data_IF_847776622728
#
_entry.id   IF_847776622728
#
_cell.length_a   1.000
_cell.length_b   1.000
_cell.length_c   1.000
_cell.angle_alpha   90.00
_cell.angle_beta   90.00
_cell.angle_gamma   90.00
#
_symmetry.space_group_name_H-M   'P 1'
#
loop_
_entity.id
_entity.type
_entity.pdbx_description
1 polymer ?
#
# COMPACT_ATOMS: atom_id res chain seq x y z
N UNK A 1 49.71 -2.85 -82.33
CA UNK A 1 49.99 -1.61 -81.70
C UNK A 1 48.43 -1.33 -81.46
N UNK A 2 47.96 -0.34 -82.51
CA UNK A 2 46.84 0.46 -81.75
C UNK A 2 45.28 -0.64 -81.72
N UNK A 3 45.10 -1.88 -82.34
CA UNK A 3 44.39 -2.93 -82.01
C UNK A 3 44.43 -3.76 -80.70
N UNK A 4 45.62 -4.11 -80.42
CA UNK A 4 45.93 -4.51 -78.51
C UNK A 4 45.31 -3.35 -77.44
N UNK A 5 45.73 -2.25 -77.68
CA UNK A 5 44.96 -1.15 -76.96
C UNK A 5 43.67 -1.27 -76.89
N UNK A 6 42.96 -1.42 -77.96
CA UNK A 6 41.22 -1.48 -77.43
C UNK A 6 41.11 -2.52 -77.25
N UNK A 7 41.34 -3.83 -77.58
CA UNK A 7 41.40 -4.91 -77.07
C UNK A 7 41.58 -5.31 -75.44
N UNK A 8 42.43 -4.10 -74.99
CA UNK A 8 42.65 -3.87 -73.34
C UNK A 8 41.58 -2.93 -72.53
N UNK A 9 41.02 -2.22 -73.29
CA UNK A 9 40.14 -1.29 -73.07
C UNK A 9 39.00 -2.20 -73.12
N UNK A 10 38.44 -2.80 -73.96
CA UNK A 10 37.08 -3.53 -73.53
C UNK A 10 36.99 -4.35 -72.92
N UNK A 11 38.38 -5.26 -72.40
CA UNK A 11 38.17 -5.69 -71.44
C UNK A 11 37.97 -5.45 -70.12
N UNK A 12 38.55 -4.30 -69.43
CA UNK A 12 38.37 -3.31 -68.78
C UNK A 12 37.38 -3.16 -68.21
N UNK A 13 36.40 -2.54 -69.63
CA UNK A 13 35.15 -1.86 -69.53
C UNK A 13 34.31 -3.50 -69.16
N UNK A 14 34.02 -4.37 -69.66
CA UNK A 14 33.82 -5.82 -69.07
C UNK A 14 33.79 -6.18 -67.74
N UNK A 15 34.97 -5.87 -66.84
CA UNK A 15 35.63 -6.36 -66.15
C UNK A 15 35.05 -5.31 -64.76
N UNK A 16 34.59 -4.12 -65.29
CA UNK A 16 33.99 -2.97 -64.41
C UNK A 16 32.40 -3.17 -64.52
N UNK A 17 32.00 -3.45 -65.75
CA UNK A 17 30.34 -3.82 -65.85
C UNK A 17 30.08 -5.21 -64.98
N UNK A 18 30.61 -6.17 -65.06
CA UNK A 18 30.35 -7.38 -64.20
C UNK A 18 30.54 -7.25 -62.85
N UNK A 19 31.59 -6.48 -62.70
CA UNK A 19 31.66 -6.05 -60.99
C UNK A 19 30.88 -4.73 -60.57
N UNK A 20 29.90 -4.33 -61.26
CA UNK A 20 28.88 -2.99 -60.99
C UNK A 20 27.56 -3.88 -60.74
N UNK A 21 27.36 -5.01 -61.12
CA UNK A 21 25.97 -5.69 -60.92
C UNK A 21 25.91 -6.22 -59.84
N UNK A 22 27.16 -7.07 -59.31
CA UNK A 22 27.14 -7.86 -57.78
C UNK A 22 27.06 -6.81 -56.56
N UNK A 23 27.24 -5.15 -57.16
CA UNK A 23 27.13 -4.47 -55.26
C UNK A 23 25.87 -3.50 -55.75
N UNK A 24 25.00 -3.72 -57.00
CA UNK A 24 23.80 -3.04 -56.91
C UNK A 24 22.73 -3.81 -56.60
N UNK A 25 23.40 -5.08 -56.48
CA UNK A 25 21.99 -6.49 -56.26
C UNK A 25 22.39 -6.50 -54.22
N UNK A 26 23.47 -6.12 -54.11
CA UNK A 26 24.07 -6.13 -52.44
C UNK A 26 22.95 -4.87 -52.26
N UNK A 27 23.11 -3.27 -52.55
CA UNK A 27 22.15 -2.19 -52.57
C UNK A 27 20.64 -2.39 -52.57
N UNK A 28 20.60 -2.95 -53.57
CA UNK A 28 19.02 -3.39 -53.56
C UNK A 28 18.32 -4.61 -52.71
N UNK A 29 19.37 -5.19 -52.07
CA UNK A 29 18.68 -6.37 -51.19
C UNK A 29 18.61 -5.37 -50.11
N UNK A 30 20.19 -4.82 -49.50
CA UNK A 30 19.73 -3.93 -48.39
C UNK A 30 18.88 -3.45 -48.21
N UNK A 31 18.08 -2.58 -49.35
CA UNK A 31 17.34 -1.19 -49.11
C UNK A 31 15.95 -2.05 -49.21
N UNK A 32 15.86 -3.20 -49.81
CA UNK A 32 14.41 -4.48 -48.99
C UNK A 32 14.79 -4.89 -47.81
N UNK A 33 15.52 -4.89 -47.27
CA UNK A 33 15.65 -5.31 -45.76
C UNK A 33 15.42 -4.19 -44.73
N UNK A 34 16.01 -3.13 -45.02
CA UNK A 34 15.50 -1.84 -44.25
C UNK A 34 14.41 -1.38 -44.35
N UNK A 35 13.59 -1.53 -45.37
CA UNK A 35 11.82 -0.94 -45.92
C UNK A 35 11.04 -2.36 -44.97
N UNK A 36 11.74 -3.92 -45.22
CA UNK A 36 10.77 -4.65 -44.23
C UNK A 36 10.82 -4.17 -42.48
N UNK A 37 12.20 -3.70 -42.47
CA UNK A 37 12.24 -3.71 -40.41
C UNK A 37 12.01 -2.25 -40.61
N UNK A 38 11.45 -1.44 -41.43
CA UNK A 38 10.56 -0.39 -41.02
C UNK A 38 9.25 -0.40 -41.18
N UNK A 39 8.65 -1.43 -42.10
CA UNK A 39 7.62 -2.09 -41.69
C UNK A 39 7.02 -2.77 -40.85
N UNK A 40 7.95 -3.67 -40.41
CA UNK A 40 7.80 -4.62 -39.00
C UNK A 40 8.17 -3.66 -37.58
N UNK A 41 8.38 -2.47 -37.58
CA UNK A 41 8.67 -1.10 -36.60
C UNK A 41 7.31 -0.50 -36.48
N UNK A 42 6.91 -0.51 -37.55
CA UNK A 42 5.65 0.22 -37.73
C UNK A 42 4.69 -0.35 -37.62
N UNK A 43 4.81 -1.80 -37.89
CA UNK A 43 3.40 -3.03 -37.43
C UNK A 43 3.43 -3.30 -36.04
N UNK A 44 4.60 -3.37 -35.94
CA UNK A 44 5.04 -3.60 -34.01
C UNK A 44 4.98 -2.66 -32.91
N UNK A 45 4.64 -1.38 -33.52
CA UNK A 45 4.29 -0.16 -32.84
C UNK A 45 2.62 0.12 -32.75
N UNK A 46 2.16 -0.69 -33.72
CA UNK A 46 0.50 -0.67 -33.64
C UNK A 46 0.14 -1.14 -32.63
N UNK A 47 0.29 -2.38 -32.33
CA UNK A 47 -0.96 -3.30 -31.39
C UNK A 47 -0.08 -3.81 -30.11
N UNK A 48 0.12 -2.48 -29.47
CA UNK A 48 -0.36 -2.47 -27.58
C UNK A 48 -0.97 -2.08 -27.39
N UNK A 49 -2.27 -2.46 -27.73
CA UNK A 49 -3.44 -2.85 -26.56
C UNK A 49 -3.32 -3.68 -25.60
N UNK A 50 -2.77 -4.11 -25.26
CA UNK A 50 -2.54 -4.36 -23.79
C UNK A 50 -2.25 -3.29 -22.66
N UNK A 51 -3.33 -3.08 -22.47
CA UNK A 51 -3.49 -1.74 -21.42
C UNK A 51 -2.20 -2.24 -20.14
N UNK A 52 -1.57 -1.62 -19.88
CA UNK A 52 -0.59 -1.83 -19.12
C UNK A 52 -0.49 -2.02 -17.78
N UNK A 53 -0.30 -3.31 -16.99
CA UNK A 53 -1.08 -3.01 -15.55
C UNK A 53 -1.21 -1.73 -14.87
N UNK A 54 -0.19 -0.57 -15.72
CA UNK A 54 -0.46 0.45 -14.28
C UNK A 54 -1.90 1.29 -14.69
N UNK A 55 -2.13 1.06 -16.53
CA UNK A 55 -3.32 1.95 -16.66
C UNK A 55 -4.61 1.22 -15.95
N UNK A 56 -4.85 -0.07 -15.94
CA UNK A 56 -5.93 -0.99 -15.06
C UNK A 56 -5.67 -0.17 -13.75
N UNK A 57 -4.40 -0.18 -12.51
CA UNK A 57 -4.43 0.08 -11.33
C UNK A 57 -4.87 1.85 -11.74
N UNK A 58 -4.75 2.50 -12.51
CA UNK A 58 -5.37 4.07 -12.19
C UNK A 58 -6.39 3.95 -12.70
N UNK A 59 -7.13 3.17 -13.27
CA UNK A 59 -8.23 2.99 -13.55
C UNK A 59 -9.68 2.31 -11.82
N UNK A 60 -9.04 1.50 -11.63
CA UNK A 60 -9.66 0.77 -10.56
C UNK A 60 -9.42 2.03 -9.11
N UNK A 61 -8.36 3.01 -9.27
CA UNK A 61 -7.87 4.05 -8.01
C UNK A 61 -9.49 5.51 -8.29
N UNK A 62 -9.70 5.32 -9.98
CA UNK A 62 -10.63 6.31 -10.23
C UNK A 62 -12.13 5.67 -10.13
N UNK A 63 -11.98 4.57 -10.09
CA UNK A 63 -13.59 3.70 -9.93
C UNK A 63 -13.61 3.65 -8.57
N UNK A 64 -13.16 3.61 -7.54
CA UNK A 64 -12.94 3.46 -6.10
C UNK A 64 -13.18 4.82 -5.52
N UNK A 65 -12.40 5.79 -6.43
CA UNK A 65 -12.91 6.97 -5.52
C UNK A 65 -14.16 7.42 -5.93
N UNK A 66 -14.59 7.37 -7.34
CA UNK A 66 -15.82 7.87 -7.53
C UNK A 66 -17.11 6.82 -6.87
N UNK A 67 -16.66 5.65 -6.10
CA UNK A 67 -17.60 4.84 -5.56
C UNK A 67 -17.66 5.99 -4.34
N UNK A 68 -16.59 5.73 -3.43
CA UNK A 68 -16.71 6.77 -2.26
C UNK A 68 -17.16 7.88 -2.09
N UNK A 69 -17.08 8.68 -3.16
CA UNK A 69 -17.64 9.91 -3.93
C UNK A 69 -19.15 9.93 -3.40
N UNK A 70 -19.81 8.63 -4.16
CA UNK A 70 -21.12 8.27 -4.40
C UNK A 70 -21.88 8.58 -3.02
N UNK A 71 -21.08 7.14 -2.34
CA UNK A 71 -21.45 7.15 -1.20
C UNK A 71 -21.48 8.46 0.12
N UNK A 72 -20.58 9.11 0.08
CA UNK A 72 -20.31 10.38 0.67
C UNK A 72 -21.64 11.05 0.61
N UNK A 73 -21.90 11.24 -1.25
CA UNK A 73 -23.11 11.91 -1.43
C UNK A 73 -24.38 11.67 -0.63
N UNK A 74 -24.33 9.94 -0.73
CA UNK A 74 -25.65 9.37 -0.15
C UNK A 74 -25.82 10.04 1.21
N UNK A 75 -24.58 9.72 1.91
CA UNK A 75 -24.81 10.29 3.25
C UNK A 75 -25.17 11.50 3.91
N UNK A 76 -24.51 12.28 2.67
CA UNK A 76 -24.69 14.11 3.26
C UNK A 76 -26.07 14.34 2.70
N UNK A 77 -26.82 13.97 2.00
CA UNK A 77 -28.08 13.99 1.32
C UNK A 77 -29.40 13.61 2.42
N UNK A 78 -29.02 12.19 3.24
CA UNK A 78 -29.83 12.01 4.46
C UNK A 78 -29.38 12.60 5.58
N UNK A 79 -28.32 13.40 5.80
CA UNK A 79 -27.88 14.38 6.59
C UNK A 79 -28.76 15.16 6.71
N UNK A 80 -28.84 16.20 5.33
CA UNK A 80 -30.03 17.20 5.08
C UNK A 80 -31.18 17.12 5.12
N UNK A 81 -31.58 15.70 4.50
CA UNK A 81 -33.17 15.20 5.14
C UNK A 81 -33.36 15.16 6.42
N UNK A 82 -32.31 14.39 6.78
CA UNK A 82 -32.64 14.45 8.65
C UNK A 82 -33.02 15.72 9.31
N UNK A 83 -31.46 16.31 8.77
CA UNK A 83 -31.53 18.08 9.70
C UNK A 83 -33.13 18.47 9.38
N UNK A 84 -33.54 18.46 8.34
CA UNK A 84 -35.06 19.17 8.04
C UNK A 84 -35.77 18.78 9.12
N UNK A 85 -36.22 17.46 9.01
CA UNK A 85 -36.92 16.89 10.12
C UNK A 85 -36.76 17.31 11.41
N UNK A 86 -35.40 17.09 12.00
CA UNK A 86 -35.42 17.33 13.28
C UNK A 86 -36.20 18.84 13.25
N UNK A 87 -35.99 20.13 12.50
CA UNK A 87 -35.94 21.49 12.81
C UNK A 87 -37.43 21.34 12.46
N UNK A 88 -38.12 20.79 11.58
CA UNK A 88 -39.77 20.48 11.64
C UNK A 88 -40.12 20.27 13.62
N UNK A 89 -39.64 18.78 13.48
CA UNK A 89 -40.13 18.32 15.11
C UNK A 89 -40.34 19.56 15.66
N UNK A 90 -38.99 20.37 15.71
CA UNK A 90 -38.79 20.83 17.06
C UNK A 90 -39.43 22.49 17.15
N UNK A 91 -39.66 22.79 15.62
CA UNK A 91 -40.98 23.73 15.32
C UNK A 91 -41.77 23.28 15.73
N UNK A 92 -42.56 22.20 15.44
CA UNK A 92 -43.65 21.70 16.31
C UNK A 92 -44.30 21.64 17.82
N UNK A 93 -42.74 21.42 18.22
CA UNK A 93 -42.90 21.39 19.84
C UNK A 93 -42.56 22.89 20.34
N UNK A 94 -41.86 23.50 19.93
CA UNK A 94 -41.92 24.81 19.97
C UNK A 94 -43.71 25.61 19.66
N UNK A 95 -44.38 24.84 18.91
CA UNK A 95 -45.76 25.29 18.87
C UNK A 95 -46.61 24.48 19.68
N UNK A 96 -46.48 23.99 20.11
CA UNK A 96 -46.98 23.21 21.27
C UNK A 96 -46.99 23.90 22.22
N UNK A 97 -45.80 23.92 22.16
CA UNK A 97 -45.35 24.74 23.96
C UNK A 97 -46.09 26.15 23.92
N UNK A 98 -46.13 26.44 23.07
CA UNK A 98 -46.54 27.77 23.17
C UNK A 98 -48.40 27.51 22.85
N UNK A 99 -48.96 26.61 22.54
CA UNK A 99 -50.53 26.47 22.38
C UNK A 99 -50.81 26.28 24.10
N UNK A 100 -50.13 25.59 24.67
CA UNK A 100 -50.31 24.93 26.12
C UNK A 100 -50.16 26.25 26.98
N UNK A 101 -49.39 27.24 26.64
CA UNK A 101 -49.14 28.48 27.58
C UNK A 101 -49.71 29.51 27.21
N UNK A 102 -51.18 29.38 25.94
CA UNK A 102 -52.22 30.48 25.86
C UNK A 102 -53.07 30.70 27.16
N UNK A 103 -53.16 31.89 28.04
CA UNK A 103 -54.43 32.00 28.60
C UNK A 103 -55.43 31.05 28.69
N UNK A 104 -56.28 31.30 27.43
CA UNK A 104 -57.15 30.71 27.36
C UNK A 104 -57.58 29.19 27.36
N UNK A 105 -56.37 28.70 27.58
CA UNK A 105 -56.30 27.01 27.42
C UNK A 105 -57.18 26.42 29.25
N UNK A 106 -58.41 25.96 29.23
CA UNK A 106 -58.59 25.70 30.31
C UNK A 106 -58.50 24.75 30.70
N UNK A 107 -57.66 23.68 29.89
CA UNK A 107 -57.40 22.72 30.64
C UNK A 107 -56.07 22.25 31.39
N UNK A 108 -55.29 23.50 31.51
CA UNK A 108 -53.85 23.63 31.94
C UNK A 108 -53.43 24.36 32.94
N UNK A 109 -54.55 25.23 33.22
CA UNK A 109 -54.25 26.06 34.85
C UNK A 109 -55.77 25.40 35.67
N UNK A 110 -54.42 24.54 36.61
CA UNK A 110 -54.80 23.71 37.69
C UNK A 110 -54.18 24.97 38.15
N UNK A 111 -54.65 26.67 38.60
CA UNK A 111 -54.06 27.22 39.73
C UNK A 111 -54.00 26.25 41.10
N UNK A 112 -53.21 25.85 41.69
CA UNK A 112 -52.57 25.63 42.73
C UNK A 112 -52.89 26.81 43.75
N UNK A 113 -53.86 27.09 43.58
CA UNK A 113 -54.77 27.66 44.87
C UNK A 113 -53.93 27.60 45.82
N UNK A 114 -53.38 27.89 47.02
CA UNK A 114 -52.96 27.38 48.24
C UNK A 114 -54.27 26.97 49.02
N UNK A 115 -54.61 25.85 49.41
CA UNK A 115 -55.81 24.90 49.30
C UNK A 115 -55.69 25.96 51.17
N UNK A 116 -56.62 26.76 51.85
CA UNK A 116 -56.33 27.14 53.08
C UNK A 116 -57.05 25.47 53.91
N UNK A 117 -56.07 25.58 54.38
CA UNK A 117 -56.68 23.81 55.74
C UNK A 117 -56.35 24.07 57.15
N UNK A 118 -57.81 24.25 57.59
CA UNK A 118 -58.49 24.13 58.84
C UNK A 118 -57.98 22.46 59.20
N UNK A 119 -57.65 22.38 60.18
CA UNK A 119 -57.26 20.86 60.87
C UNK A 119 -56.05 20.13 60.91
N UNK A 120 -55.05 19.81 61.75
CA UNK A 120 -54.35 19.08 62.52
C UNK A 120 -54.19 17.31 61.76
N UNK A 121 -53.36 17.52 61.26
CA UNK A 121 -52.83 16.11 61.35
C UNK A 121 -51.27 16.23 60.94
N UNK A 122 -50.22 15.92 62.03
CA UNK A 122 -49.10 15.64 62.16
C UNK A 122 -48.67 14.39 61.31
N UNK A 123 -48.02 15.35 59.75
CA UNK A 123 -47.12 14.50 59.31
C UNK A 123 -45.89 15.02 59.14
N UNK A 124 -44.88 14.29 58.90
CA UNK A 124 -43.88 14.25 58.98
C UNK A 124 -43.26 15.48 58.02
N UNK A 125 -42.54 16.53 58.53
CA UNK A 125 -41.62 17.51 57.60
C UNK A 125 -40.88 17.37 57.19
N UNK A 126 -40.96 16.96 55.65
CA UNK A 126 -40.64 16.59 54.65
C UNK A 126 -40.30 18.20 54.48
N UNK A 127 -38.86 18.24 54.53
CA UNK A 127 -38.18 19.49 54.15
C UNK A 127 -38.12 19.59 52.32
N UNK A 128 -39.30 20.56 51.90
CA UNK A 128 -39.35 20.81 50.36
C UNK A 128 -37.98 20.85 50.24
N UNK A 129 -36.90 20.17 49.52
CA UNK A 129 -35.87 20.70 48.22
C UNK A 129 -36.28 21.65 47.96
N UNK A 130 -35.59 23.35 47.91
CA UNK A 130 -35.73 23.88 46.49
C UNK A 130 -35.97 23.11 45.37
N UNK A 131 -36.75 23.19 44.61
CA UNK A 131 -36.73 22.83 43.39
C UNK A 131 -35.94 24.00 42.53
N UNK A 132 -34.83 23.44 41.82
CA UNK A 132 -34.03 24.54 40.95
C UNK A 132 -34.28 25.15 40.18
N UNK A 133 -34.71 26.49 40.19
CA UNK A 133 -34.83 27.83 39.39
C UNK A 133 -34.79 27.58 38.29
N UNK A 134 -35.99 28.23 37.32
CA UNK A 134 -35.60 27.78 35.83
C UNK A 134 -34.32 28.50 34.98
N UNK A 135 -33.63 29.22 36.08
CA UNK A 135 -31.93 30.03 35.76
C UNK A 135 -31.13 28.67 36.03
N UNK A 136 -31.17 28.18 36.92
CA UNK A 136 -30.25 27.04 37.32
C UNK A 136 -30.57 26.21 36.16
N UNK A 137 -31.18 25.99 35.71
CA UNK A 137 -31.35 24.75 34.96
C UNK A 137 -30.76 25.36 33.73
N UNK A 138 -30.91 26.48 33.08
CA UNK A 138 -30.42 26.85 31.74
C UNK A 138 -28.82 26.83 31.94
N UNK A 139 -28.23 27.70 33.51
CA UNK A 139 -26.93 26.99 33.53
C UNK A 139 -26.65 25.79 33.43
N UNK A 140 -26.65 24.89 33.80
CA UNK A 140 -26.69 23.38 34.07
C UNK A 140 -26.79 22.93 32.52
N UNK A 141 -27.61 23.39 31.49
CA UNK A 141 -27.40 23.00 30.51
C UNK A 141 -26.12 23.65 29.25
N UNK A 142 -26.15 25.06 29.57
CA UNK A 142 -24.69 25.64 29.30
C UNK A 142 -23.53 24.95 29.80
N UNK A 143 -23.24 24.38 31.28
CA UNK A 143 -22.17 24.21 31.26
C UNK A 143 -22.08 22.69 30.69
N UNK A 144 -23.08 21.57 30.52
CA UNK A 144 -22.64 20.38 30.02
C UNK A 144 -22.87 20.71 28.43
N UNK A 145 -23.16 21.53 27.79
CA UNK A 145 -22.41 21.85 25.72
C UNK A 145 -20.66 22.36 26.58
N UNK A 146 -20.93 23.30 27.02
CA UNK A 146 -19.13 23.29 27.45
C UNK A 146 -18.48 22.43 27.51
N UNK A 147 -19.13 21.42 28.15
CA UNK A 147 -18.42 20.45 28.49
C UNK A 147 -18.27 19.25 27.41
N UNK A 148 -19.28 19.16 26.34
CA UNK A 148 -18.89 18.16 25.45
C UNK A 148 -18.10 19.24 24.53
N UNK A 149 -17.93 20.39 24.30
CA UNK A 149 -17.23 21.39 23.15
C UNK A 149 -15.53 21.06 23.85
N UNK A 150 -15.66 21.29 25.18
CA UNK A 150 -14.10 20.68 25.93
C UNK A 150 -13.51 19.35 25.79
N UNK A 151 -14.83 18.91 25.78
CA UNK A 151 -14.67 17.12 25.33
C UNK A 151 -13.71 17.02 24.00
N UNK A 152 -14.71 17.26 23.05
CA UNK A 152 -14.53 17.25 21.60
C UNK A 152 -13.22 17.66 21.41
N UNK A 153 -12.84 18.76 21.74
CA UNK A 153 -11.59 19.51 21.27
C UNK A 153 -10.32 18.80 21.88
N UNK A 154 -10.54 18.30 23.27
CA UNK A 154 -9.28 17.01 23.85
C UNK A 154 -9.29 15.78 23.16
N UNK A 155 -10.52 15.77 22.27
CA UNK A 155 -10.07 14.08 21.65
C UNK A 155 -9.73 14.41 20.22
N UNK A 156 -10.20 15.89 19.46
CA UNK A 156 -9.39 16.33 18.44
C UNK A 156 -7.66 16.21 18.29
N UNK A 157 -7.87 17.18 19.61
CA UNK A 157 -5.79 17.31 19.83
C UNK A 157 -5.43 16.31 20.01
N UNK A 158 -5.73 15.03 20.75
CA UNK A 158 -4.94 13.72 20.52
C UNK A 158 -5.31 12.88 19.35
N UNK A 159 -6.49 12.98 18.19
CA UNK A 159 -6.33 12.76 17.40
C UNK A 159 -4.88 13.04 16.71
N UNK A 160 -4.60 14.46 16.61
CA UNK A 160 -4.24 15.18 15.45
C UNK A 160 -2.97 15.16 16.03
N UNK A 161 -1.76 15.22 17.30
CA UNK A 161 -0.53 15.04 18.08
C UNK A 161 -0.68 13.36 17.74
N UNK A 162 -1.47 12.08 17.51
CA UNK A 162 -1.40 10.86 17.38
C UNK A 162 -1.46 10.96 15.83
N UNK A 163 -1.68 11.34 14.79
CA UNK A 163 -1.61 11.43 13.61
C UNK A 163 -0.13 11.80 13.15
N UNK A 164 0.30 13.48 13.56
CA UNK A 164 1.63 13.35 13.49
C UNK A 164 2.73 12.89 13.99
N UNK A 165 2.69 12.00 14.97
CA UNK A 165 3.27 10.83 15.77
C UNK A 165 3.98 10.36 14.41
N UNK A 166 2.21 9.23 13.84
CA UNK A 166 2.34 8.19 13.06
C UNK A 166 3.16 8.39 11.58
N UNK A 167 3.01 10.15 11.13
CA UNK A 167 3.32 10.37 10.44
C UNK A 167 5.17 10.68 10.36
N UNK A 168 5.67 11.22 11.63
CA UNK A 168 6.92 11.00 11.98
C UNK A 168 7.30 9.21 11.78
N UNK A 169 6.78 8.97 12.47
CA UNK A 169 7.36 7.02 12.22
C UNK A 169 7.27 6.93 11.67
N UNK A 170 6.44 7.14 10.33
CA UNK A 170 6.41 7.12 8.58
C UNK A 170 7.50 7.29 8.23
N UNK A 171 8.11 8.50 8.25
CA UNK A 171 9.02 9.57 7.80
C UNK A 171 10.29 8.97 7.95
N UNK A 172 10.86 8.28 9.15
CA UNK A 172 11.63 7.60 9.68
C UNK A 172 12.17 6.76 9.29
N UNK A 173 10.82 5.64 8.61
CA UNK A 173 10.84 4.91 8.15
C UNK A 173 11.38 4.36 6.84
N UNK A 174 11.14 5.47 6.40
CA UNK A 174 11.24 6.21 5.15
C UNK A 174 12.58 6.27 4.60
N UNK A 175 13.18 6.96 5.70
CA UNK A 175 14.12 7.46 6.48
C UNK A 175 15.51 6.37 6.26
N UNK A 176 15.17 5.62 6.83
CA UNK A 176 15.64 4.45 7.03
C UNK A 176 16.35 3.26 5.36
N UNK A 177 15.03 2.93 4.62
CA UNK A 177 15.12 2.80 3.75
C UNK A 177 15.98 3.16 2.74
N UNK A 178 15.64 4.38 2.59
CA UNK A 178 16.45 5.25 1.83
C UNK A 178 18.36 5.07 1.90
N UNK A 179 18.41 5.79 3.11
CA UNK A 179 19.92 5.17 3.90
C UNK A 179 20.31 3.73 3.87
N UNK A 180 19.35 2.41 3.86
CA UNK A 180 19.91 1.42 3.40
C UNK A 180 20.05 1.18 1.58
N UNK A 181 19.17 2.03 1.23
CA UNK A 181 19.15 1.91 -0.57
C UNK A 181 20.85 2.83 -0.76
N UNK A 182 21.05 3.92 -0.03
CA UNK A 182 21.86 4.42 0.06
C UNK A 182 23.30 3.87 -0.08
N UNK A 183 23.22 3.17 1.45
CA UNK A 183 24.61 2.22 1.53
C UNK A 183 24.72 1.05 0.33
N UNK A 184 23.77 0.51 -0.03
CA UNK A 184 23.45 -0.79 -1.15
C UNK A 184 24.38 0.02 -2.34
N UNK A 185 23.75 1.40 -2.65
CA UNK A 185 24.76 1.89 -3.89
C UNK A 185 26.39 2.31 -3.37
N UNK A 186 26.61 2.90 -2.09
CA UNK A 186 27.92 3.13 -1.86
C UNK A 186 28.72 2.23 -1.37
N UNK A 187 28.34 1.15 -1.20
CA UNK A 187 28.78 0.64 -1.42
C UNK A 187 29.19 -0.24 -2.37
N UNK A 188 30.48 -0.01 -2.87
CA UNK A 188 30.63 -0.61 -4.30
C UNK A 188 30.17 -2.17 -5.04
N UNK A 189 29.11 -2.20 -5.25
CA UNK A 189 29.13 -3.24 -5.89
C UNK A 189 30.10 -3.34 -6.76
N UNK A 190 30.94 -3.74 -6.49
CA UNK A 190 32.78 -4.17 -6.96
C UNK A 190 32.16 -4.61 -8.19
N UNK A 191 31.44 -4.89 -9.53
CA UNK A 191 30.86 -5.22 -10.44
C UNK A 191 32.66 -5.58 -10.80
N UNK A 192 32.84 -6.77 -10.33
CA UNK A 192 33.91 -7.62 -11.07
C UNK A 192 33.52 -7.65 -12.13
N UNK A 193 32.64 -7.72 -13.05
CA UNK A 193 32.50 -7.07 -14.01
C UNK A 193 33.70 -6.65 -15.29
N UNK A 194 34.29 -5.30 -14.18
CA UNK A 194 34.93 -4.92 -15.16
C UNK A 194 36.61 -6.06 -14.95
N UNK A 195 36.84 -5.97 -13.51
CA UNK A 195 37.64 -7.35 -13.43
C UNK A 195 37.49 -8.75 -14.18
N UNK A 196 36.22 -9.07 -14.76
CA UNK A 196 35.70 -10.51 -15.48
C UNK A 196 35.95 -9.83 -17.02
N UNK A 197 35.65 -8.77 -17.25
CA UNK A 197 36.20 -8.51 -18.87
C UNK A 197 38.06 -8.54 -19.32
N UNK A 198 38.48 -7.80 -18.02
CA UNK A 198 40.15 -7.93 -18.20
C UNK A 198 40.50 -9.03 -17.69
N UNK A 199 39.58 -10.26 -16.95
CA UNK A 199 40.31 -11.25 -17.18
C UNK A 199 39.62 -12.46 -18.21
N UNK A 200 38.68 -12.27 -19.28
CA UNK A 200 38.20 -12.40 -20.51
C UNK A 200 39.22 -12.29 -21.35
N UNK A 201 39.71 -11.21 -21.51
CA UNK A 201 40.82 -10.42 -22.65
C UNK A 201 42.20 -11.01 -22.69
N UNK A 202 42.14 -11.38 -21.16
CA UNK A 202 43.66 -12.10 -20.58
C UNK A 202 43.30 -13.77 -20.85
N UNK A 203 41.93 -14.28 -20.32
CA UNK A 203 41.77 -16.10 -20.72
C UNK A 203 41.55 -16.61 -21.76
N UNK A 204 41.59 -15.26 -22.94
CA UNK A 204 41.47 -15.65 -24.43
C UNK A 204 42.98 -16.21 -24.77
N UNK A 205 43.52 -15.58 -24.11
CA UNK A 205 45.30 -15.96 -24.73
C UNK A 205 45.73 -17.44 -23.90
N UNK A 206 44.75 -17.81 -22.80
CA UNK A 206 45.71 -19.43 -21.59
C UNK A 206 44.48 -20.23 -21.91
N UNK A 207 44.42 -21.23 -22.27
CA UNK A 207 43.76 -22.42 -22.55
C UNK A 207 43.68 -23.36 -20.83
N UNK A 208 42.32 -24.00 -20.34
CA UNK A 208 42.57 -25.21 -19.84
C UNK A 208 42.69 -24.98 -18.45
N UNK A 209 41.08 -24.55 -17.65
CA UNK A 209 40.36 -25.37 -17.17
C UNK A 209 39.65 -24.93 -16.32
N UNK A 210 38.12 -25.34 -16.31
CA UNK A 210 36.46 -25.19 -15.89
C UNK A 210 36.89 -23.95 -14.83
N UNK A 211 35.98 -23.65 -14.52
CA UNK A 211 35.43 -22.44 -13.31
C UNK A 211 33.78 -23.18 -13.31
N UNK A 212 33.31 -23.19 -11.98
CA UNK A 212 32.12 -22.96 -11.72
C UNK A 212 31.76 -21.96 -11.58
N UNK A 213 30.21 -22.13 -12.07
CA UNK A 213 29.30 -20.75 -12.38
C UNK A 213 29.48 -19.93 -11.32
N UNK A 214 29.49 -18.33 -10.75
CA UNK A 214 28.63 -17.49 -9.47
C UNK A 214 27.50 -17.02 -10.27
N UNK A 215 26.50 -17.57 -11.43
CA UNK A 215 25.12 -17.35 -11.23
C UNK A 215 24.49 -18.32 -9.96
N UNK A 216 24.80 -19.35 -9.75
CA UNK A 216 23.52 -19.89 -9.31
C UNK A 216 23.31 -19.74 -7.28
N UNK A 217 24.54 -19.15 -7.03
CA UNK A 217 24.32 -18.36 -5.52
C UNK A 217 23.42 -17.23 -5.74
N UNK A 218 23.19 -16.50 -6.60
CA UNK A 218 22.42 -15.07 -6.40
C UNK A 218 20.83 -15.74 -6.62
N UNK A 219 20.69 -17.00 -7.47
CA UNK A 219 19.04 -17.43 -7.35
C UNK A 219 19.17 -18.57 -6.15
N UNK A 220 19.96 -19.05 -5.25
CA UNK A 220 19.73 -19.49 -4.33
C UNK A 220 19.14 -19.23 -2.97
N UNK A 221 19.85 -17.74 -2.98
CA UNK A 221 19.92 -16.35 -2.16
C UNK A 221 18.12 -16.22 -1.99
N UNK A 222 17.48 -15.90 -3.33
CA UNK A 222 16.13 -15.57 -3.42
C UNK A 222 15.16 -16.61 -3.20
N UNK A 223 15.70 -17.93 -3.07
CA UNK A 223 14.95 -19.17 -3.03
C UNK A 223 15.14 -19.49 -1.84
N UNK A 224 15.98 -19.19 -1.08
CA UNK A 224 16.09 -19.20 0.52
C UNK A 224 15.47 -18.26 1.45
N UNK A 225 15.09 -16.79 0.62
CA UNK A 225 13.81 -15.64 1.19
C UNK A 225 12.62 -16.43 1.13
N UNK A 226 12.30 -16.37 -0.28
CA UNK A 226 11.19 -17.37 -0.09
C UNK A 226 10.53 -18.23 0.38
N UNK A 227 11.28 -19.65 0.84
CA UNK A 227 11.00 -20.31 1.60
C UNK A 227 11.11 -20.03 3.51
N UNK A 228 12.10 -18.97 3.76
CA UNK A 228 11.77 -18.79 4.94
C UNK A 228 10.44 -17.46 5.19
N UNK A 229 10.12 -17.28 3.80
CA UNK A 229 8.51 -16.81 4.26
C UNK A 229 7.48 -17.65 3.95
N UNK A 230 7.64 -18.78 3.58
CA UNK A 230 6.52 -20.19 3.31
C UNK A 230 6.05 -20.47 4.22
N UNK A 231 7.44 -20.69 4.69
CA UNK A 231 7.64 -21.17 6.33
C UNK A 231 7.17 -20.90 7.71
N UNK A 232 7.27 -19.26 7.47
CA UNK A 232 6.33 -18.70 8.38
C UNK A 232 5.43 -18.34 8.50
N UNK A 233 4.58 -18.14 7.08
CA UNK A 233 3.38 -18.30 6.46
C UNK A 233 2.76 -19.05 7.61
N UNK A 234 2.93 -20.79 7.10
CA UNK A 234 2.37 -21.94 7.61
C UNK A 234 2.34 -22.06 8.76
N UNK A 235 3.67 -21.55 10.10
CA UNK A 235 3.96 -21.10 10.86
C UNK A 235 2.72 -20.62 11.94
N UNK A 236 2.85 -19.39 11.16
CA UNK A 236 1.59 -18.27 11.82
C UNK A 236 0.92 -18.49 12.40
N UNK A 237 -0.37 -19.56 11.95
CA UNK A 237 -1.49 -19.70 12.95
C UNK A 237 -1.47 -20.72 13.35
N UNK A 238 -0.60 -21.62 13.88
CA UNK A 238 -0.51 -22.09 14.82
C UNK A 238 -0.51 -22.02 16.48
N UNK A 239 -1.50 -22.85 16.92
CA UNK A 239 -1.32 -22.82 18.80
C UNK A 239 -0.30 -22.95 18.94
N UNK A 240 -0.18 -22.94 20.50
CA UNK A 240 1.27 -22.88 21.20
C UNK A 240 2.10 -24.51 21.10
N UNK A 241 0.65 -25.47 21.68
CA UNK A 241 0.83 -26.80 21.49
C UNK A 241 1.54 -27.55 20.80
N UNK A 242 0.86 -27.12 19.15
CA UNK A 242 1.43 -27.56 17.82
C UNK A 242 2.82 -26.93 17.54
N UNK A 243 3.45 -26.11 18.18
CA UNK A 243 4.46 -25.50 17.99
C UNK A 243 5.45 -26.47 18.91
N UNK A 244 5.02 -26.69 20.22
CA UNK A 244 5.94 -27.71 21.26
C UNK A 244 5.77 -29.01 20.75
N UNK A 245 5.00 -29.62 19.78
CA UNK A 245 4.86 -30.79 19.48
C UNK A 245 5.84 -30.48 17.85
N UNK A 246 5.95 -29.31 17.47
CA UNK A 246 7.01 -29.36 16.37
C UNK A 246 8.23 -29.31 16.72
N UNK A 247 8.37 -28.68 18.00
CA UNK A 247 9.87 -28.44 18.68
C UNK A 247 10.23 -29.69 19.26
N UNK A 248 9.42 -30.46 19.66
CA UNK A 248 10.73 -31.79 20.39
C UNK A 248 10.58 -32.65 19.04
N UNK A 249 9.90 -32.51 17.40
CA UNK A 249 10.02 -33.51 16.42
C UNK A 249 11.52 -32.81 16.08
N UNK A 250 11.90 -31.27 16.18
CA UNK A 250 12.67 -31.02 15.12
C UNK A 250 14.05 -30.79 16.27
N UNK A 251 13.75 -30.69 17.63
CA UNK A 251 14.39 -30.18 18.28
C UNK A 251 15.28 -29.03 18.62
N UNK A 252 14.36 -28.06 18.96
CA UNK A 252 14.34 -26.85 19.32
C UNK A 252 13.85 -26.69 20.38
N UNK A 253 14.63 -25.76 21.18
CA UNK A 253 14.13 -25.16 22.60
C UNK A 253 13.12 -24.21 22.74
N UNK A 254 11.95 -24.71 23.37
CA UNK A 254 10.67 -23.71 23.42
C UNK A 254 10.93 -22.65 24.42
N UNK A 255 11.11 -21.35 23.73
CA UNK A 255 10.65 -19.76 24.08
C UNK A 255 9.89 -19.33 23.98
N UNK A 256 9.66 -18.28 23.96
CA UNK A 256 8.15 -17.41 23.46
C UNK A 256 7.70 -17.51 21.98
N UNK A 257 6.96 -17.80 21.81
CA UNK A 257 5.59 -18.11 20.71
C UNK A 257 6.25 -18.08 19.45
N UNK A 258 6.54 -16.87 19.35
CA UNK A 258 6.89 -15.79 17.94
C UNK A 258 8.40 -16.12 17.84
N UNK A 259 9.08 -16.23 18.59
CA UNK A 259 10.44 -16.50 18.83
C UNK A 259 10.79 -18.06 18.28
N UNK A 260 9.72 -18.51 18.84
CA UNK A 260 10.34 -20.52 18.70
C UNK A 260 9.95 -20.75 17.12
N UNK A 261 8.63 -19.90 16.33
CA UNK A 261 8.32 -20.00 15.18
C UNK A 261 9.41 -19.89 14.15
N UNK A 262 10.00 -18.35 14.69
CA UNK A 262 11.46 -17.39 14.05
C UNK A 262 12.66 -18.97 13.59
N UNK A 263 12.53 -19.62 15.21
CA UNK A 263 13.91 -20.55 14.74
C UNK A 263 13.46 -21.63 14.21
N UNK A 264 12.35 -22.22 14.15
CA UNK A 264 11.84 -22.91 13.20
C UNK A 264 11.81 -23.00 11.89
N UNK A 265 11.13 -21.73 11.75
CA UNK A 265 11.64 -21.58 10.36
C UNK A 265 13.27 -21.34 9.45
N UNK A 266 14.03 -21.02 10.20
CA UNK A 266 15.59 -20.76 10.27
C UNK A 266 15.76 -22.49 10.11
N UNK A 267 15.63 -22.80 11.12
CA UNK A 267 16.11 -24.29 11.07
C UNK A 267 15.90 -25.00 10.10
N UNK A 268 14.39 -25.36 9.37
CA UNK A 268 13.99 -25.85 8.34
C UNK A 268 14.54 -24.90 6.90
N UNK A 269 14.69 -23.97 6.90
CA UNK A 269 15.61 -23.23 5.93
C UNK A 269 17.16 -23.73 5.56
N UNK A 270 17.62 -24.31 6.88
CA UNK A 270 19.19 -24.25 6.98
C UNK A 270 19.33 -25.85 6.64
N UNK A 271 18.05 -26.67 7.10
CA UNK A 271 17.90 -27.99 6.64
C UNK A 271 18.27 -28.53 4.85
N UNK A 272 17.21 -27.10 4.37
CA UNK A 272 16.67 -27.34 3.14
C UNK A 272 17.73 -26.43 2.17
N UNK A 273 18.81 -26.01 2.64
CA UNK A 273 19.57 -24.73 1.59
C UNK A 273 20.87 -25.16 1.97
N UNK A 274 21.24 -25.74 2.98
CA UNK A 274 22.45 -25.82 3.58
C UNK A 274 23.52 -27.24 3.33
N UNK A 275 23.03 -28.00 2.47
CA UNK A 275 23.29 -29.23 2.32
C UNK A 275 24.73 -29.36 1.88
N UNK A 276 25.31 -28.51 1.48
CA UNK A 276 26.68 -28.18 1.14
C UNK A 276 27.81 -27.85 1.24
N UNK A 277 27.87 -27.94 3.12
CA UNK A 277 28.64 -27.43 3.83
C UNK A 277 29.04 -28.81 4.58
N UNK A 278 28.42 -30.30 4.99
CA UNK A 278 29.14 -31.38 5.67
C UNK A 278 29.09 -32.31 4.78
N UNK A 279 30.66 -32.44 4.59
CA UNK A 279 31.33 -33.36 4.31
C UNK A 279 31.70 -34.48 5.61
N UNK A 280 31.64 -35.20 6.00
CA UNK A 280 32.14 -36.46 6.73
C UNK A 280 32.78 -35.69 8.01
N UNK A 281 32.60 -36.46 9.54
CA UNK A 281 32.94 -36.78 10.39
C UNK A 281 31.87 -37.08 11.56
N UNK A 282 31.23 -38.38 11.93
CA UNK A 282 31.58 -39.36 12.17
C UNK A 282 30.43 -40.57 12.33
#
# INVERSE_FOLDING_TARGET
MRNELSGKLDSVRELLESKKGDKEDEVTKMRLEIENLRKTLREGKGASSSESVFDRYKRELEEERVKSDRQLAVMEDEIARLRVVNDEAVAAADVWKQEALRPDNKRGSVVVTTTPVPGTRTRARMTLMPSPSAKDLKLKEKVEHQEREIESLKEWRLRELNGRREAELEVDHLKEKMARLEVVRRTPTTSNLKTRLDKVVVAIADKEKRPMSPTTQVVEANDRDAFLFETRRTLKPLKKEKIVALCEKEGVTYSTLDKTKGELALKRADIAFDKDRGGTLK
#
